data_IF_779114363899
#
_entry.id   IF_779114363899
#
_cell.length_a   1.000
_cell.length_b   1.000
_cell.length_c   1.000
_cell.angle_alpha   90.00
_cell.angle_beta   90.00
_cell.angle_gamma   90.00
#
_symmetry.space_group_name_H-M   'P 1'
#
loop_
_entity.id
_entity.type
_entity.pdbx_description
1 polymer ?
#
# COMPACT_ATOMS: atom_id res chain seq x y z
N UNK A 1 -1.37 -58.89 16.15
CA UNK A 1 -1.89 -59.29 17.50
C UNK A 1 -0.24 -59.28 18.61
N UNK A 2 -0.40 -57.92 19.30
CA UNK A 2 -1.61 -57.19 19.81
C UNK A 2 -1.29 -55.97 19.91
N UNK A 3 -2.54 -55.06 19.81
CA UNK A 3 -2.74 -53.31 19.65
C UNK A 3 -3.08 -53.45 21.14
N UNK A 4 -1.86 -52.50 21.74
CA UNK A 4 -2.13 -51.15 22.93
C UNK A 4 -0.83 -51.00 23.13
N UNK A 5 -0.67 -49.53 22.62
CA UNK A 5 -0.49 -48.48 23.10
C UNK A 5 0.14 -47.75 22.39
N UNK A 6 0.16 -46.11 22.30
CA UNK A 6 -0.03 -45.23 21.81
C UNK A 6 -1.05 -44.14 21.05
N UNK A 7 -1.85 -44.26 22.16
CA UNK A 7 -3.18 -43.12 21.39
C UNK A 7 -2.16 -42.20 22.22
N UNK A 8 -1.70 -41.68 21.36
CA UNK A 8 -1.35 -40.04 22.32
C UNK A 8 -2.14 -38.88 22.08
N UNK A 9 -3.05 -38.98 22.86
CA UNK A 9 -4.38 -37.90 22.81
C UNK A 9 -3.30 -36.48 23.38
N UNK A 10 -3.08 -35.23 22.12
CA UNK A 10 -3.12 -34.51 22.97
C UNK A 10 -4.76 -33.81 23.18
N UNK A 11 -4.56 -34.36 24.68
CA UNK A 11 -5.46 -33.29 25.25
C UNK A 11 -5.25 -31.75 24.98
N UNK A 12 -6.06 -31.05 24.07
CA UNK A 12 -6.19 -29.04 24.45
C UNK A 12 -6.38 -28.91 25.41
N UNK A 13 -6.04 -28.12 26.39
CA UNK A 13 -5.95 -27.91 27.84
C UNK A 13 -7.46 -26.42 27.50
N UNK A 14 -8.55 -27.06 27.55
CA UNK A 14 -9.13 -25.81 27.27
C UNK A 14 -9.35 -25.69 29.19
N UNK A 15 -8.91 -24.09 28.77
CA UNK A 15 -9.52 -23.37 30.38
C UNK A 15 -10.88 -23.32 30.22
N UNK A 16 -11.34 -24.39 31.37
CA UNK A 16 -12.57 -23.97 31.70
C UNK A 16 -13.29 -22.26 31.83
N UNK A 17 -14.37 -21.48 30.87
CA UNK A 17 -14.98 -20.85 30.90
C UNK A 17 -15.81 -20.56 31.71
N UNK A 18 -15.80 -19.43 32.86
CA UNK A 18 -17.04 -19.65 34.32
C UNK A 18 -17.44 -18.54 33.93
N UNK A 19 -19.29 -18.58 33.48
CA UNK A 19 -19.49 -17.37 33.76
C UNK A 19 -20.08 -17.37 34.80
N UNK A 20 -19.91 -15.61 34.85
CA UNK A 20 -20.46 -15.29 36.39
C UNK A 20 -21.16 -13.83 36.08
N UNK A 21 -21.87 -13.80 36.63
CA UNK A 21 -23.10 -12.19 36.53
C UNK A 21 -22.18 -11.27 37.37
N UNK A 22 -21.79 -10.24 36.36
CA UNK A 22 -21.13 -8.76 36.76
C UNK A 22 -22.29 -7.74 37.12
N UNK A 23 -21.79 -7.04 37.98
CA UNK A 23 -22.85 -6.02 38.75
C UNK A 23 -23.26 -4.99 36.95
N UNK A 24 -23.56 -3.90 36.95
CA UNK A 24 -23.89 -3.45 35.94
C UNK A 24 -22.64 -1.88 35.48
N UNK A 25 -21.87 -1.67 36.76
CA UNK A 25 -20.78 -1.14 36.50
C UNK A 25 -19.71 -2.05 36.01
N UNK A 26 -19.64 -3.14 36.17
CA UNK A 26 -18.57 -4.03 35.30
C UNK A 26 -18.88 -4.35 34.45
N UNK A 27 -20.41 -4.27 33.90
CA UNK A 27 -20.69 -4.97 32.52
C UNK A 27 -20.26 -3.29 32.13
N UNK A 28 -20.49 -2.34 32.16
CA UNK A 28 -20.13 -0.79 31.76
C UNK A 28 -18.65 -0.46 31.44
N UNK A 29 -18.19 -1.48 32.32
CA UNK A 29 -16.35 -1.20 32.35
C UNK A 29 -15.92 -1.98 31.27
N UNK A 30 -16.49 -3.29 30.92
CA UNK A 30 -15.81 -4.26 29.84
C UNK A 30 -16.55 -3.73 28.36
N UNK A 31 -17.46 -3.32 28.50
CA UNK A 31 -18.14 -2.69 27.34
C UNK A 31 -16.99 -1.37 26.62
N UNK A 32 -17.09 -0.58 27.87
CA UNK A 32 -16.04 0.73 27.79
C UNK A 32 -15.08 0.25 27.44
N UNK A 33 -13.68 -1.19 27.60
CA UNK A 33 -12.93 -1.56 27.28
C UNK A 33 -12.94 -2.21 25.94
N UNK A 34 -14.10 -2.72 26.12
CA UNK A 34 -13.72 -3.54 24.01
C UNK A 34 -14.17 -2.53 23.17
N UNK A 35 -14.76 -0.84 23.63
CA UNK A 35 -14.93 0.33 22.90
C UNK A 35 -13.45 1.29 22.56
N UNK A 36 -13.04 0.96 23.58
CA UNK A 36 -11.56 1.37 23.88
C UNK A 36 -10.68 1.07 22.76
N UNK A 37 -10.46 -0.34 22.94
CA UNK A 37 -9.89 -1.47 22.22
C UNK A 37 -10.13 -1.42 20.60
N UNK A 38 -11.71 -1.11 20.36
CA UNK A 38 -11.74 -1.05 19.20
C UNK A 38 -11.47 0.22 18.60
N UNK A 39 -11.68 1.25 18.98
CA UNK A 39 -11.11 2.55 18.96
C UNK A 39 -9.46 2.88 18.68
N UNK A 40 -8.64 2.15 19.42
CA UNK A 40 -7.38 2.54 19.10
C UNK A 40 -7.01 1.46 17.74
N UNK A 41 -7.95 0.14 17.89
CA UNK A 41 -7.44 -0.34 16.20
C UNK A 41 -7.82 0.25 15.31
N UNK A 42 -8.78 1.13 15.55
CA UNK A 42 -9.26 1.83 13.96
C UNK A 42 -8.23 3.20 14.07
N UNK A 43 -7.94 3.70 15.23
CA UNK A 43 -6.94 4.74 15.27
C UNK A 43 -5.09 4.14 14.79
N UNK A 44 -5.35 2.95 15.13
CA UNK A 44 -3.76 2.15 14.77
C UNK A 44 -4.12 2.16 12.94
N UNK A 45 -4.82 1.51 12.54
CA UNK A 45 -5.33 1.38 11.38
C UNK A 45 -5.23 2.49 10.65
N UNK A 46 -5.53 3.74 11.02
CA UNK A 46 -5.46 4.88 10.34
C UNK A 46 -4.07 5.27 9.66
N UNK A 47 -2.88 4.88 10.77
CA UNK A 47 -1.46 4.91 10.00
C UNK A 47 -1.05 4.49 9.19
N UNK A 48 -1.65 3.19 8.30
CA UNK A 48 -1.56 2.22 7.44
C UNK A 48 -0.31 3.03 6.21
N UNK A 49 -0.69 3.92 5.54
CA UNK A 49 0.89 4.98 5.26
C UNK A 49 1.91 4.85 5.71
N UNK A 50 2.36 5.17 6.76
CA UNK A 50 3.47 4.73 7.70
C UNK A 50 4.40 3.51 8.29
N UNK A 51 3.07 2.76 8.28
CA UNK A 51 3.52 1.65 9.04
C UNK A 51 4.12 0.63 8.03
N UNK A 52 4.30 0.24 6.92
CA UNK A 52 4.14 -0.21 6.25
C UNK A 52 5.16 0.20 5.12
N UNK A 53 6.78 -0.07 5.14
CA UNK A 53 7.50 0.39 4.25
C UNK A 53 8.48 -0.84 3.33
N UNK A 54 8.23 -1.05 1.88
CA UNK A 54 8.79 -1.86 1.36
C UNK A 54 10.01 -1.35 0.57
N UNK A 55 11.38 -2.12 0.93
CA UNK A 55 12.82 -1.62 -0.02
C UNK A 55 12.39 -2.61 -1.32
N UNK A 56 12.94 -1.41 -2.54
CA UNK A 56 12.31 -2.18 -3.77
C UNK A 56 13.88 -1.70 -4.61
N UNK A 57 14.45 -2.74 -4.78
CA UNK A 57 16.13 -2.83 -6.42
C UNK A 57 15.46 -2.76 -7.57
N UNK A 58 16.42 -2.20 -8.17
CA UNK A 58 16.06 -2.10 -10.08
C UNK A 58 17.60 -2.46 -10.46
N UNK A 59 17.64 -3.75 -10.58
CA UNK A 59 18.74 -5.14 -11.00
C UNK A 59 18.48 -5.05 -12.83
N UNK A 60 19.32 -5.06 -13.27
CA UNK A 60 19.71 -5.44 -15.01
C UNK A 60 20.99 -6.19 -15.00
N UNK A 61 20.64 -7.28 -15.26
CA UNK A 61 21.56 -7.84 -16.04
C UNK A 61 22.68 -8.38 -14.62
N UNK A 62 21.70 -8.67 -12.99
CA UNK A 62 22.59 -8.92 -12.23
C UNK A 62 23.60 -7.38 -11.49
N UNK A 63 23.44 -6.57 -11.72
CA UNK A 63 23.63 -5.21 -11.32
C UNK A 63 22.69 -4.29 -11.32
N UNK A 64 23.19 -4.23 -9.77
CA UNK A 64 21.92 -2.48 -8.64
C UNK A 64 22.47 -1.53 -9.37
N UNK A 65 21.39 -1.26 -10.38
CA UNK A 65 21.11 -0.01 -10.87
C UNK A 65 20.80 1.15 -9.26
N UNK A 66 19.61 1.48 -8.49
CA UNK A 66 19.36 1.91 -7.42
C UNK A 66 18.28 1.02 -6.59
N UNK A 67 18.09 1.81 -5.89
CA UNK A 67 17.20 1.23 -5.07
C UNK A 67 16.30 2.34 -3.79
N UNK A 68 14.86 2.03 -3.75
CA UNK A 68 14.65 2.76 -2.45
C UNK A 68 13.33 2.20 -2.36
N UNK A 69 12.77 3.00 -1.31
CA UNK A 69 11.06 2.07 -0.47
C UNK A 69 10.18 2.98 -0.65
N UNK A 70 9.36 2.16 -1.11
CA UNK A 70 7.74 2.56 -1.03
C UNK A 70 6.81 1.77 -0.12
N UNK A 71 5.43 3.08 -0.19
CA UNK A 71 4.63 2.70 1.14
C UNK A 71 3.36 2.77 0.59
N UNK A 72 2.31 2.13 1.29
CA UNK A 72 1.29 2.07 1.03
C UNK A 72 0.33 3.10 0.22
N UNK A 73 -0.45 3.23 0.05
CA UNK A 73 -1.16 4.34 -1.22
C UNK A 73 -2.50 4.19 -0.44
N UNK A 74 -3.65 5.62 -0.43
CA UNK A 74 -4.76 5.58 0.07
C UNK A 74 -5.58 5.59 -1.28
N UNK A 75 -7.04 5.45 -1.79
CA UNK A 75 -7.65 5.33 -2.71
C UNK A 75 -7.96 7.17 -2.72
N UNK A 76 -7.82 7.89 -1.98
CA UNK A 76 -7.45 9.35 -2.12
C UNK A 76 -6.69 9.75 -3.13
N UNK A 77 -5.19 8.82 -2.92
CA UNK A 77 -3.95 8.98 -3.34
C UNK A 77 -4.16 8.70 -4.21
N UNK A 78 -4.60 7.45 -4.63
CA UNK A 78 -4.50 6.94 -6.59
C UNK A 78 -5.50 7.92 -7.85
N UNK A 79 -6.50 8.16 -6.91
CA UNK A 79 -7.54 9.48 -7.64
C UNK A 79 -7.13 10.46 -7.66
N UNK A 80 -6.53 11.32 -6.71
CA UNK A 80 -5.78 12.54 -6.83
C UNK A 80 -4.70 12.10 -8.09
N UNK A 81 -3.90 11.29 -8.14
CA UNK A 81 -2.94 10.55 -9.62
C UNK A 81 -3.59 10.54 -10.39
N UNK A 82 -4.74 10.31 -10.66
CA UNK A 82 -5.52 9.50 -12.05
C UNK A 82 -6.08 11.12 -12.49
N UNK A 83 -6.81 11.80 -11.51
CA UNK A 83 -7.64 13.04 -12.05
C UNK A 83 -6.83 14.16 -12.36
N UNK A 84 -5.34 14.45 -11.87
CA UNK A 84 -4.34 15.22 -12.37
C UNK A 84 -3.69 14.79 -13.89
N UNK A 85 -3.89 13.49 -13.95
CA UNK A 85 -3.53 13.61 -15.16
C UNK A 85 -4.71 12.85 -16.60
N UNK A 86 -5.96 13.00 -16.18
CA UNK A 86 -6.76 13.08 -16.81
C UNK A 86 -7.75 14.18 -17.57
N UNK A 87 -7.50 14.30 -19.23
CA UNK A 87 -8.27 15.85 -18.98
C UNK A 87 -9.67 15.55 -19.20
N UNK A 88 -10.28 16.51 -18.47
CA UNK A 88 -11.93 16.65 -18.51
C UNK A 88 -12.11 17.43 -19.26
N UNK A 89 -13.35 17.58 -19.79
CA UNK A 89 -14.05 18.41 -20.97
C UNK A 89 -15.69 18.73 -20.07
N UNK A 90 -16.04 20.05 -20.30
CA UNK A 90 -17.01 20.74 -19.37
C UNK A 90 -18.28 21.11 -20.82
N UNK A 91 -19.34 20.00 -20.48
CA UNK A 91 -20.70 20.56 -21.24
C UNK A 91 -21.17 21.69 -20.68
N UNK A 92 -21.17 22.99 -21.22
CA UNK A 92 -21.68 23.91 -20.82
C UNK A 92 -23.31 24.09 -20.85
N UNK A 93 -23.72 23.45 -21.28
CA UNK A 93 -24.95 23.30 -21.59
C UNK A 93 -25.76 22.96 -20.40
N UNK A 94 -25.39 21.40 -20.08
CA UNK A 94 -25.47 20.67 -19.36
C UNK A 94 -24.47 20.75 -17.64
N UNK A 95 -23.65 22.01 -17.51
CA UNK A 95 -23.08 22.04 -16.41
C UNK A 95 -21.93 21.39 -16.07
N UNK A 96 -22.00 20.00 -16.64
CA UNK A 96 -20.84 18.89 -16.45
C UNK A 96 -19.66 18.75 -16.39
N UNK A 97 -18.95 17.75 -15.61
CA UNK A 97 -17.70 17.83 -16.46
C UNK A 97 -17.59 16.49 -16.43
N UNK A 98 -16.84 15.89 -17.69
CA UNK A 98 -16.76 14.53 -18.17
C UNK A 98 -15.08 14.22 -18.12
N UNK A 99 -14.72 13.22 -17.75
CA UNK A 99 -13.43 12.64 -18.46
C UNK A 99 -13.14 12.50 -19.64
N UNK A 100 -12.38 13.36 -20.50
CA UNK A 100 -12.02 12.82 -21.79
C UNK A 100 -10.82 11.76 -22.10
N UNK A 101 -9.90 11.60 -21.61
CA UNK A 101 -8.54 11.24 -22.14
C UNK A 101 -7.62 11.07 -20.50
N UNK A 102 -6.97 9.98 -20.21
CA UNK A 102 -6.07 9.44 -19.47
C UNK A 102 -4.74 9.26 -19.72
N UNK A 103 -3.38 10.16 -19.85
CA UNK A 103 -2.52 10.00 -19.92
C UNK A 103 -1.87 9.20 -18.82
N UNK A 104 -2.21 7.74 -19.15
CA UNK A 104 -1.88 6.61 -18.66
C UNK A 104 -0.23 6.29 -18.11
N UNK A 105 0.45 7.04 -18.93
CA UNK A 105 1.77 7.02 -18.74
C UNK A 105 2.56 7.82 -17.54
N UNK A 106 2.00 8.93 -17.80
CA UNK A 106 1.97 9.91 -16.69
C UNK A 106 1.47 9.41 -15.49
N UNK A 107 -0.02 8.93 -15.28
CA UNK A 107 -0.42 8.56 -14.29
C UNK A 107 0.55 7.46 -13.54
N UNK A 108 0.88 6.20 -14.26
CA UNK A 108 1.55 5.41 -13.31
C UNK A 108 2.76 5.94 -13.14
N UNK A 109 3.65 6.68 -13.52
CA UNK A 109 4.63 7.37 -13.36
C UNK A 109 4.40 8.21 -11.61
N UNK A 110 2.97 9.00 -12.06
CA UNK A 110 2.53 9.26 -10.64
C UNK A 110 2.64 8.94 -9.20
N UNK A 111 2.01 7.55 -9.16
CA UNK A 111 1.75 6.62 -8.88
C UNK A 111 3.09 6.31 -7.93
N UNK A 112 4.35 6.23 -8.77
CA UNK A 112 5.09 5.17 -8.37
C UNK A 112 5.63 6.77 -7.53
N UNK A 113 5.82 7.79 -8.09
CA UNK A 113 6.29 9.04 -7.23
C UNK A 113 5.90 8.85 -5.68
N UNK A 114 4.33 9.00 -5.97
CA UNK A 114 3.84 9.53 -4.84
C UNK A 114 3.58 8.14 -3.71
N UNK A 115 4.08 6.61 -4.18
CA UNK A 115 4.03 5.71 -2.79
C UNK A 115 5.84 6.14 -2.61
N UNK A 116 6.31 6.26 -3.48
CA UNK A 116 7.89 6.51 -2.74
C UNK A 116 8.15 7.49 -1.76
N UNK A 117 8.71 6.79 -0.82
CA UNK A 117 9.44 7.73 0.50
C UNK A 117 9.89 9.00 0.47
N UNK A 118 9.15 10.04 1.06
CA UNK A 118 9.66 11.28 0.81
C UNK A 118 11.48 11.27 0.63
N UNK A 119 12.09 10.69 1.92
CA UNK A 119 13.68 10.88 2.00
C UNK A 119 13.98 10.53 0.30
N UNK A 120 13.41 9.25 -0.05
CA UNK A 120 13.97 8.98 -1.55
C UNK A 120 13.70 9.82 -2.78
N UNK A 121 12.46 10.25 -2.55
CA UNK A 121 12.46 11.37 -3.54
C UNK A 121 12.83 12.43 -3.71
N UNK A 122 13.47 12.87 -2.23
CA UNK A 122 14.83 13.39 -2.61
C UNK A 122 15.53 13.22 -3.07
N UNK A 123 16.18 12.07 -2.70
CA UNK A 123 17.71 11.48 -3.22
C UNK A 123 17.40 11.46 -4.54
N UNK A 124 16.22 11.09 -5.37
CA UNK A 124 16.35 10.17 -6.27
C UNK A 124 15.41 11.27 -7.62
N UNK A 125 13.91 10.86 -7.34
CA UNK A 125 13.31 11.68 -8.16
C UNK A 125 13.32 13.11 -8.16
N UNK A 126 13.61 13.80 -7.19
CA UNK A 126 14.03 15.42 -6.85
C UNK A 126 14.82 15.87 -7.17
N UNK A 127 15.77 15.30 -7.19
CA UNK A 127 17.47 15.50 -7.11
C UNK A 127 17.39 16.11 -8.31
N UNK A 128 17.86 17.06 -8.24
CA UNK A 128 18.39 18.46 -9.62
C UNK A 128 19.81 18.18 -10.19
N UNK A 129 20.79 17.22 -9.07
CA UNK A 129 22.14 17.13 -10.37
C UNK A 129 21.64 16.12 -10.69
N UNK A 130 20.83 14.73 -10.85
CA UNK A 130 20.05 14.18 -11.58
C UNK A 130 19.74 14.60 -12.65
N UNK A 131 18.55 15.65 -12.25
CA UNK A 131 17.60 16.52 -13.39
C UNK A 131 18.91 17.36 -14.39
N UNK A 132 19.76 17.74 -14.29
CA UNK A 132 20.90 18.49 -14.87
C UNK A 132 21.28 17.23 -15.80
N UNK A 133 22.42 16.13 -15.09
CA UNK A 133 22.81 15.51 -15.68
C UNK A 133 21.82 14.33 -16.72
N UNK A 134 20.71 14.64 -16.50
CA UNK A 134 19.52 13.60 -17.82
C UNK A 134 19.48 14.44 -18.79
N UNK A 135 19.27 15.88 -18.78
CA UNK A 135 19.45 17.07 -19.65
C UNK A 135 20.03 16.90 -20.58
N UNK A 136 21.14 17.26 -19.80
CA UNK A 136 22.77 17.07 -20.53
C UNK A 136 22.90 15.76 -21.18
N UNK A 137 22.73 14.78 -21.00
CA UNK A 137 22.10 13.15 -21.84
C UNK A 137 20.63 13.42 -23.19
N UNK A 138 19.94 14.63 -23.21
CA UNK A 138 19.24 14.38 -24.36
C UNK A 138 17.74 14.30 -23.42
N UNK A 139 18.04 13.58 -22.15
CA UNK A 139 16.17 13.42 -21.63
C UNK A 139 15.52 14.07 -21.29
N UNK A 140 14.37 15.22 -21.17
CA UNK A 140 13.59 16.04 -21.22
C UNK A 140 12.95 16.05 -19.69
N UNK A 141 13.87 17.12 -18.83
CA UNK A 141 13.14 16.41 -17.53
C UNK A 141 12.73 18.33 -17.25
N UNK A 142 11.27 18.18 -16.54
CA UNK A 142 10.89 19.07 -16.00
C UNK A 142 9.91 18.63 -14.27
N UNK A 143 10.36 17.57 -14.16
CA UNK A 143 9.52 17.16 -12.78
C UNK A 143 10.10 16.02 -12.50
N UNK A 144 9.85 15.42 -11.46
CA UNK A 144 10.18 13.77 -10.78
C UNK A 144 9.77 12.98 -12.04
N UNK A 145 8.40 13.26 -12.31
CA UNK A 145 7.46 12.24 -12.93
C UNK A 145 8.60 11.54 -14.37
N UNK A 146 9.58 12.76 -14.51
CA UNK A 146 9.86 12.84 -16.24
C UNK A 146 11.31 11.82 -15.79
N UNK A 147 12.31 12.31 -14.53
CA UNK A 147 13.08 10.85 -14.29
C UNK A 147 12.74 9.57 -13.77
N UNK A 148 11.57 9.71 -13.38
CA UNK A 148 10.40 7.71 -13.52
C UNK A 148 10.72 7.44 -14.80
N UNK A 149 10.01 8.07 -15.39
CA UNK A 149 9.61 8.07 -16.66
C UNK A 149 10.70 7.33 -17.86
N UNK A 150 11.89 7.60 -17.66
CA UNK A 150 13.34 7.82 -18.18
C UNK A 150 14.26 6.68 -17.78
N UNK A 151 13.87 6.80 -16.48
CA UNK A 151 14.81 5.67 -15.58
C UNK A 151 14.36 4.22 -15.42
N UNK A 152 13.01 4.12 -15.17
CA UNK A 152 12.46 2.59 -15.18
C UNK A 152 11.73 2.15 -16.80
N UNK A 153 11.99 1.06 -16.90
CA UNK A 153 11.22 0.41 -17.78
C UNK A 153 10.40 -0.12 -17.79
N UNK A 154 9.15 -0.30 -18.74
CA UNK A 154 7.57 -0.64 -18.66
C UNK A 154 7.68 -2.02 -17.99
N UNK A 155 8.54 -2.31 -17.78
CA UNK A 155 7.89 -4.05 -16.56
C UNK A 155 8.85 -3.87 -15.59
N UNK A 156 9.25 -3.05 -15.69
CA UNK A 156 9.96 -2.38 -13.99
C UNK A 156 8.75 -1.46 -13.39
N UNK A 157 8.44 -0.87 -14.32
CA UNK A 157 7.24 0.21 -13.65
C UNK A 157 5.85 -0.27 -13.38
N UNK A 158 5.25 -1.75 -14.09
CA UNK A 158 4.20 -2.67 -13.51
C UNK A 158 4.81 -3.40 -12.35
N UNK A 159 6.03 -3.93 -12.34
CA UNK A 159 6.55 -4.37 -11.20
C UNK A 159 6.55 -3.59 -9.76
N UNK A 160 6.79 -2.27 -9.97
CA UNK A 160 7.30 -1.78 -8.53
C UNK A 160 5.51 -1.28 -8.54
N UNK A 161 4.47 -1.34 -9.28
CA UNK A 161 2.69 -1.15 -8.98
C UNK A 161 2.15 -1.59 -8.16
N UNK A 162 2.64 -2.97 -9.13
CA UNK A 162 1.90 -4.43 -8.20
C UNK A 162 2.11 -4.42 -6.67
N UNK A 163 3.92 -3.89 -6.51
CA UNK A 163 4.14 -4.06 -5.00
C UNK A 163 3.24 -2.97 -3.83
N UNK A 164 2.89 -1.91 -4.74
CA UNK A 164 2.38 -0.83 -4.55
C UNK A 164 1.04 -1.23 -4.02
N UNK A 165 0.35 -2.01 -5.05
CA UNK A 165 -1.02 -2.33 -4.41
C UNK A 165 -1.32 -3.26 -3.78
N UNK A 166 -0.19 -4.27 -3.58
CA UNK A 166 -0.15 -5.22 -2.62
C UNK A 166 -0.10 -4.56 -1.22
N UNK A 167 1.20 -3.67 -0.98
CA UNK A 167 0.83 -2.66 0.06
C UNK A 167 0.03 -2.06 0.38
N UNK A 168 -0.91 -2.11 -0.73
CA UNK A 168 -2.69 -1.09 0.23
C UNK A 168 -3.56 -1.85 -0.59
N UNK A 169 -3.17 -3.03 -0.33
CA UNK A 169 -4.29 -4.04 -0.08
C UNK A 169 -5.63 -4.66 -1.42
N UNK A 170 -4.83 -4.19 -2.40
CA UNK A 170 -5.42 -4.91 -3.36
C UNK A 170 -4.92 -6.68 -3.71
N UNK A 171 -4.25 -6.90 -3.57
CA UNK A 171 -3.73 -8.20 -3.39
C UNK A 171 -4.94 -9.21 -2.73
N UNK A 172 -5.47 -10.05 -3.56
CA UNK A 172 -6.73 -10.96 -3.54
C UNK A 172 -6.42 -12.09 -2.61
N UNK A 173 -5.11 -12.36 -2.37
CA UNK A 173 -4.73 -13.46 -2.22
C UNK A 173 -4.99 -13.51 0.04
N UNK A 174 -4.92 -12.64 0.44
CA UNK A 174 -4.96 -12.43 1.79
C UNK A 174 -6.37 -12.55 2.94
N UNK A 175 -7.56 -12.67 1.86
CA UNK A 175 -8.66 -12.66 2.71
C UNK A 175 -9.47 -14.05 2.49
N UNK A 176 -8.57 -15.06 2.58
CA UNK A 176 -9.23 -16.46 2.22
C UNK A 176 -8.59 -17.14 3.65
N UNK A 177 -7.47 -17.28 4.36
CA UNK A 177 -6.67 -18.11 5.22
C UNK A 177 -7.15 -17.58 6.55
N UNK A 178 -8.26 -17.32 6.72
CA UNK A 178 -8.02 -17.27 8.83
C UNK A 178 -9.57 -17.49 9.42
N UNK A 179 -10.82 -17.88 8.66
CA UNK A 179 -11.89 -18.15 9.37
C UNK A 179 -12.49 -19.58 8.70
N UNK A 180 -12.09 -20.33 9.64
CA UNK A 180 -12.65 -22.02 9.58
C UNK A 180 -11.53 -22.68 10.58
N UNK A 181 -11.07 -22.07 11.04
CA UNK A 181 -10.33 -23.88 12.59
C UNK A 181 -10.81 -23.14 13.25
N UNK A 182 -11.60 -22.60 14.61
CA UNK A 182 -11.53 -22.99 16.18
C UNK A 182 -13.04 -23.06 16.17
#
# INVERSE_FOLDING_TARGET
>A
MDKKEMAVAQAEEKTPVEEREFTEEQNKAQTRMFENDFINGLIAAAGFRTDEVKHLEIRRGGVLYFAFDIRALGEDEYNRCKTKHTKYVRNKQLGIKLPEDTNTVKYRCAIIYQATVEEDRAKLWDNKKIWDALNDKGCQIMNGLDVIEYALKSGEKERVIEEIDKLSGYDSSDNLEEVAKN
#
